data_IF_439077673350
#
_entry.id   IF_439077673350
#
_cell.length_a   1.000
_cell.length_b   1.000
_cell.length_c   1.000
_cell.angle_alpha   90.00
_cell.angle_beta   90.00
_cell.angle_gamma   90.00
#
_symmetry.space_group_name_H-M   'P 1'
#
loop_
_entity.id
_entity.type
_entity.pdbx_description
1 polymer ?
#
# COMPACT_ATOMS: atom_id res chain seq x y z
N UNK A 1 15.67 -21.76 -33.63
CA UNK A 1 17.01 -22.48 -33.77
C UNK A 1 18.14 -21.38 -33.83
N UNK A 2 18.00 -20.15 -33.99
CA UNK A 2 19.07 -19.47 -33.97
C UNK A 2 19.47 -18.45 -33.12
N UNK A 3 17.85 -18.29 -32.24
CA UNK A 3 18.00 -17.90 -30.55
C UNK A 3 18.81 -18.75 -29.54
N UNK A 4 18.50 -20.34 -29.67
CA UNK A 4 19.57 -21.27 -29.17
C UNK A 4 21.14 -21.21 -29.54
N UNK A 5 21.08 -20.89 -30.42
CA UNK A 5 22.76 -21.09 -30.83
C UNK A 5 23.44 -19.64 -30.14
N UNK A 6 22.66 -18.49 -30.31
CA UNK A 6 22.94 -17.51 -29.99
C UNK A 6 23.37 -16.91 -28.19
N UNK A 7 22.09 -18.11 -27.63
CA UNK A 7 21.94 -17.99 -26.22
C UNK A 7 23.41 -18.76 -25.76
N UNK A 8 23.98 -19.84 -26.39
CA UNK A 8 24.93 -20.90 -26.65
C UNK A 8 26.38 -19.77 -26.62
N UNK A 9 26.46 -19.00 -27.16
CA UNK A 9 27.77 -18.36 -27.77
C UNK A 9 27.76 -17.21 -26.68
N UNK A 10 26.62 -16.22 -26.52
CA UNK A 10 26.46 -14.92 -25.77
C UNK A 10 26.30 -15.24 -24.47
N UNK A 11 25.69 -16.64 -23.51
CA UNK A 11 24.67 -16.64 -22.58
C UNK A 11 23.67 -16.38 -22.56
N UNK A 12 22.68 -16.70 -21.93
CA UNK A 12 21.68 -15.82 -21.19
C UNK A 12 21.66 -14.57 -20.89
N UNK A 13 20.77 -13.24 -21.00
CA UNK A 13 20.10 -12.61 -20.09
C UNK A 13 20.78 -12.50 -18.86
N UNK A 14 20.34 -13.68 -17.56
CA UNK A 14 20.79 -13.96 -16.85
C UNK A 14 21.98 -13.82 -16.76
N UNK A 15 22.44 -14.84 -16.81
CA UNK A 15 24.05 -15.34 -17.38
C UNK A 15 25.06 -14.15 -16.95
N UNK A 16 24.75 -13.01 -18.17
CA UNK A 16 25.57 -12.04 -18.01
C UNK A 16 25.15 -11.06 -17.11
N UNK A 17 23.86 -10.58 -16.37
CA UNK A 17 23.70 -10.13 -15.32
C UNK A 17 24.52 -10.95 -13.82
N UNK A 18 24.77 -11.91 -14.36
CA UNK A 18 25.39 -12.70 -12.72
C UNK A 18 26.63 -12.47 -12.68
N UNK A 19 27.14 -12.18 -14.13
CA UNK A 19 28.45 -12.05 -14.17
C UNK A 19 29.26 -11.24 -14.02
N UNK A 20 28.16 -9.50 -14.12
CA UNK A 20 28.55 -8.65 -13.31
C UNK A 20 28.21 -8.26 -12.11
N UNK A 21 27.20 -9.28 -11.52
CA UNK A 21 27.50 -9.34 -9.92
C UNK A 21 28.77 -10.00 -9.48
N UNK A 22 28.80 -10.73 -10.15
CA UNK A 22 30.02 -11.50 -9.43
C UNK A 22 31.55 -10.43 -9.46
N UNK A 23 31.06 -9.71 -10.34
CA UNK A 23 32.46 -8.64 -10.44
C UNK A 23 32.22 -7.86 -9.08
N UNK A 24 31.05 -7.51 -8.74
CA UNK A 24 30.85 -6.66 -7.29
C UNK A 24 31.27 -7.77 -6.39
N UNK A 25 31.23 -8.88 -6.48
CA UNK A 25 31.46 -9.28 -5.35
C UNK A 25 32.33 -9.86 -4.91
N UNK A 26 33.49 -9.46 -6.26
CA UNK A 26 35.05 -9.44 -6.19
C UNK A 26 35.88 -8.24 -5.01
N UNK A 27 35.24 -7.30 -5.36
CA UNK A 27 34.92 -6.15 -4.79
C UNK A 27 35.04 -6.20 -3.29
N UNK A 28 33.54 -6.64 -3.26
CA UNK A 28 33.18 -6.87 -2.15
C UNK A 28 34.17 -7.96 -0.88
N UNK A 29 34.78 -8.91 -1.62
CA UNK A 29 35.41 -9.84 -0.99
C UNK A 29 36.60 -9.37 -0.82
N UNK A 30 37.53 -8.16 -1.81
CA UNK A 30 38.18 -7.39 -1.87
C UNK A 30 39.08 -6.43 -0.44
N UNK A 31 37.76 -5.98 -0.20
CA UNK A 31 37.04 -5.04 1.18
C UNK A 31 37.27 -5.85 2.56
N UNK A 32 36.87 -6.87 2.84
CA UNK A 32 36.79 -8.46 3.89
C UNK A 32 38.02 -7.62 4.62
N UNK A 33 39.39 -7.86 4.36
CA UNK A 33 40.14 -7.84 4.96
C UNK A 33 40.39 -6.30 5.77
N UNK A 34 39.93 -5.39 5.06
CA UNK A 34 40.14 -3.71 5.53
C UNK A 34 38.69 -3.61 6.55
N UNK A 35 37.52 -4.09 6.61
CA UNK A 35 36.61 -4.47 7.72
C UNK A 35 37.15 -5.57 8.82
N UNK A 36 37.69 -6.09 8.30
CA UNK A 36 38.05 -6.77 9.49
C UNK A 36 38.78 -6.27 10.46
N UNK A 37 39.84 -5.71 10.14
CA UNK A 37 40.98 -4.84 10.92
C UNK A 37 40.17 -3.81 11.54
N UNK A 38 39.34 -3.11 11.28
CA UNK A 38 38.10 -2.20 12.39
C UNK A 38 37.82 -2.75 13.64
N UNK A 39 37.55 -1.79 14.54
CA UNK A 39 36.68 -1.67 16.11
C UNK A 39 35.32 -2.17 15.53
N UNK A 40 34.74 -2.60 16.88
CA UNK A 40 33.66 -2.76 16.45
C UNK A 40 32.65 -1.22 16.36
N UNK A 41 33.25 -0.01 17.23
CA UNK A 41 33.09 1.50 17.19
C UNK A 41 33.09 2.12 15.57
N UNK A 42 34.17 1.76 15.22
CA UNK A 42 35.03 2.05 13.55
C UNK A 42 33.86 1.17 12.52
N UNK A 43 33.72 0.26 12.82
CA UNK A 43 32.80 -0.62 11.63
C UNK A 43 31.68 0.12 12.01
N UNK A 44 30.91 0.46 12.85
CA UNK A 44 29.59 0.87 13.35
C UNK A 44 29.53 2.70 12.88
N UNK A 45 30.73 2.83 13.24
CA UNK A 45 30.65 4.34 12.26
C UNK A 45 30.45 4.39 10.69
N UNK A 46 30.99 3.50 10.26
CA UNK A 46 30.68 3.26 8.68
C UNK A 46 29.00 3.63 8.34
N UNK A 47 28.42 3.04 8.84
CA UNK A 47 26.39 3.54 9.02
C UNK A 47 26.48 5.05 9.06
N UNK A 48 27.14 6.02 9.48
CA UNK A 48 26.86 7.22 9.49
C UNK A 48 28.07 8.09 8.36
N UNK A 49 29.13 7.39 7.78
CA UNK A 49 29.68 7.90 6.47
C UNK A 49 28.97 7.52 5.35
N UNK A 50 28.35 6.42 5.37
CA UNK A 50 27.70 5.96 4.00
C UNK A 50 26.17 7.20 4.13
N UNK A 51 25.56 7.42 5.74
CA UNK A 51 24.41 8.32 5.22
C UNK A 51 24.77 9.43 4.96
N UNK A 52 25.90 10.39 5.49
CA UNK A 52 26.73 11.77 5.14
C UNK A 52 26.66 11.83 3.80
N UNK A 53 27.36 10.39 3.16
CA UNK A 53 27.26 10.35 1.40
C UNK A 53 26.44 10.71 0.78
N UNK A 54 25.36 9.51 1.08
CA UNK A 54 24.04 9.23 0.23
C UNK A 54 23.15 11.13 0.46
N UNK A 55 23.28 11.79 1.57
CA UNK A 55 23.09 13.19 1.79
C UNK A 55 23.57 14.22 0.76
N UNK A 56 24.94 13.92 0.30
CA UNK A 56 25.50 14.57 -0.65
C UNK A 56 25.21 14.02 -2.02
N UNK A 57 25.07 13.04 -2.16
CA UNK A 57 24.02 12.71 -3.38
C UNK A 57 24.71 11.67 -3.97
N UNK A 58 25.47 10.80 -2.97
CA UNK A 58 26.01 9.21 -3.71
C UNK A 58 24.85 8.78 -4.01
N UNK A 59 25.04 7.52 -5.01
CA UNK A 59 24.12 7.11 -5.64
C UNK A 59 24.11 5.61 -5.03
N UNK A 60 23.37 4.88 -4.33
CA UNK A 60 23.24 3.62 -3.16
C UNK A 60 23.87 2.39 -4.11
N UNK A 61 23.38 2.50 -5.32
CA UNK A 61 24.35 1.47 -5.88
C UNK A 61 26.12 1.19 -5.77
N UNK A 62 26.78 2.49 -5.78
CA UNK A 62 27.66 2.71 -6.05
C UNK A 62 28.24 2.05 -4.79
N UNK A 63 27.55 2.42 -3.49
CA UNK A 63 27.64 2.02 -2.02
C UNK A 63 27.38 0.17 -1.70
N UNK A 64 27.17 -0.45 -2.65
CA UNK A 64 27.08 -1.65 -2.43
C UNK A 64 28.27 -2.47 -2.04
N UNK A 65 29.46 -2.31 -2.75
CA UNK A 65 30.57 -3.02 -2.71
C UNK A 65 31.50 -3.15 -0.75
N UNK A 66 30.98 -1.40 -0.26
CA UNK A 66 31.57 -1.20 1.06
C UNK A 66 30.06 -1.68 1.87
N UNK A 67 28.67 -1.51 1.70
CA UNK A 67 27.97 -1.24 2.27
C UNK A 67 27.64 -3.14 3.01
N UNK A 68 27.72 -3.76 1.86
CA UNK A 68 27.33 -5.16 1.81
C UNK A 68 28.88 -5.85 2.65
N UNK A 69 29.91 -5.49 2.27
CA UNK A 69 31.16 -6.10 2.95
C UNK A 69 31.18 -6.01 4.48
N UNK A 70 30.87 -4.24 4.85
CA UNK A 70 30.05 -4.01 6.29
C UNK A 70 29.14 -4.99 7.35
N UNK A 71 27.99 -5.43 6.09
CA UNK A 71 27.07 -6.33 6.78
C UNK A 71 27.78 -7.53 7.10
N UNK A 72 28.48 -7.66 6.34
CA UNK A 72 29.14 -9.15 6.14
C UNK A 72 30.07 -8.98 7.21
N UNK A 73 31.10 -8.37 7.94
CA UNK A 73 31.59 -7.98 8.61
C UNK A 73 30.89 -8.32 9.47
N UNK A 74 29.41 -7.28 9.98
CA UNK A 74 28.88 -7.38 11.71
C UNK A 74 28.25 -8.84 11.76
N UNK A 75 27.77 -9.09 10.72
CA UNK A 75 27.27 -10.47 10.69
C UNK A 75 27.79 -11.46 11.21
N UNK A 76 29.00 -11.74 10.56
CA UNK A 76 30.07 -12.56 11.55
C UNK A 76 30.30 -12.50 12.89
N UNK A 77 30.92 -10.96 13.26
CA UNK A 77 31.14 -10.63 14.60
C UNK A 77 29.52 -11.25 15.85
N UNK A 78 28.67 -10.68 14.91
CA UNK A 78 27.26 -10.74 16.12
C UNK A 78 26.51 -11.82 15.52
N UNK A 79 25.94 -12.64 14.89
CA UNK A 79 26.65 -14.31 14.74
C UNK A 79 26.86 -15.27 14.27
N UNK A 80 27.90 -14.83 14.39
CA UNK A 80 28.95 -16.05 13.84
C UNK A 80 28.71 -16.09 12.47
N UNK A 81 27.78 -15.91 11.17
CA UNK A 81 27.62 -16.24 10.20
C UNK A 81 28.50 -15.44 9.14
N UNK A 82 29.21 -15.85 8.02
CA UNK A 82 29.23 -15.00 7.21
C UNK A 82 28.63 -15.01 5.76
N UNK A 83 28.09 -14.29 5.12
CA UNK A 83 27.36 -14.47 4.31
C UNK A 83 28.33 -14.59 3.00
N UNK A 84 27.83 -16.32 1.85
CA UNK A 84 28.14 -16.47 1.24
C UNK A 84 28.39 -15.66 -0.01
N UNK A 85 29.51 -15.72 -1.11
CA UNK A 85 29.33 -15.00 -2.76
C UNK A 85 27.80 -15.11 -3.10
N UNK A 86 27.11 -16.05 -2.93
CA UNK A 86 25.82 -16.38 -3.58
C UNK A 86 24.75 -15.29 -2.96
N UNK A 87 24.93 -15.34 -1.45
CA UNK A 87 23.94 -14.70 -0.65
C UNK A 87 24.18 -13.06 -1.32
N UNK A 88 25.42 -12.28 -1.28
CA UNK A 88 25.35 -11.30 -1.93
C UNK A 88 24.39 -11.16 -3.33
N UNK A 89 25.04 -11.62 -4.16
CA UNK A 89 24.28 -12.10 -5.24
C UNK A 89 22.49 -11.36 -5.34
N UNK A 90 22.40 -12.37 -4.50
CA UNK A 90 20.94 -12.51 -3.80
C UNK A 90 20.32 -10.92 -3.48
N UNK A 91 21.52 -10.55 -2.63
CA UNK A 91 21.33 -9.29 -2.00
C UNK A 91 20.72 -8.31 -3.20
N UNK A 92 22.25 -8.43 -4.39
CA UNK A 92 21.77 -7.51 -5.04
C UNK A 92 21.01 -7.35 -6.17
N UNK A 93 20.50 -9.11 -6.50
CA UNK A 93 19.12 -8.63 -7.63
C UNK A 93 17.63 -8.12 -6.42
N UNK A 94 17.56 -8.58 -5.36
CA UNK A 94 16.57 -7.78 -4.11
C UNK A 94 16.62 -6.27 -4.44
N UNK A 95 17.80 -5.87 -4.20
CA UNK A 95 18.14 -4.41 -4.11
C UNK A 95 17.62 -3.54 -5.68
N UNK A 96 17.82 -4.41 -6.64
CA UNK A 96 17.58 -4.27 -8.35
C UNK A 96 15.95 -4.26 -8.29
N UNK A 97 15.09 -4.58 -7.93
CA UNK A 97 13.50 -4.69 -7.88
C UNK A 97 13.36 -5.93 -8.34
N UNK A 98 13.65 -7.04 -8.43
CA UNK A 98 13.97 -8.22 -9.10
C UNK A 98 13.73 -9.23 -8.03
N UNK A 99 12.59 -10.55 -8.53
CA UNK A 99 12.97 -11.98 -7.71
C UNK A 99 14.29 -12.18 -7.06
N UNK A 100 14.67 -12.64 -6.01
CA UNK A 100 15.73 -13.75 -6.35
C UNK A 100 15.13 -15.25 -5.29
N UNK A 101 15.19 -15.93 -6.36
CA UNK A 101 14.86 -17.29 -5.91
C UNK A 101 16.08 -18.50 -5.35
N UNK A 102 15.86 -18.64 -3.93
CA UNK A 102 16.52 -19.12 -3.30
C UNK A 102 15.66 -20.36 -2.49
N UNK A 103 16.46 -21.55 -2.38
CA UNK A 103 16.02 -22.73 -1.90
C UNK A 103 15.80 -22.61 -0.41
N UNK A 104 15.16 -23.24 0.29
CA UNK A 104 15.12 -23.41 1.35
C UNK A 104 16.62 -23.76 2.56
N UNK A 105 16.58 -23.07 3.25
CA UNK A 105 18.65 -23.45 3.97
C UNK A 105 19.09 -22.78 3.08
N UNK A 106 18.86 -21.91 2.01
CA UNK A 106 19.87 -20.90 1.53
C UNK A 106 20.25 -19.94 2.34
N UNK A 107 19.24 -19.67 3.45
CA UNK A 107 19.78 -18.31 4.34
C UNK A 107 19.12 -16.84 3.76
N UNK A 108 18.29 -17.24 3.15
CA UNK A 108 17.16 -16.00 2.27
C UNK A 108 16.99 -14.70 3.81
N UNK A 109 16.39 -15.24 4.64
CA UNK A 109 16.55 -14.26 5.68
C UNK A 109 17.85 -13.38 6.15
N UNK A 110 19.15 -13.84 6.13
CA UNK A 110 20.30 -13.83 6.33
C UNK A 110 20.70 -12.79 5.05
N UNK A 111 20.24 -12.79 3.80
CA UNK A 111 20.49 -12.34 2.53
C UNK A 111 19.36 -10.98 2.57
N UNK A 112 18.60 -10.92 2.79
CA UNK A 112 17.38 -9.52 3.41
C UNK A 112 18.03 -8.52 4.35
N UNK A 113 19.06 -9.12 5.00
CA UNK A 113 19.49 -7.80 5.86
C UNK A 113 20.44 -6.74 4.80
N UNK A 114 21.23 -7.28 3.64
CA UNK A 114 22.23 -6.98 2.63
C UNK A 114 21.40 -5.53 1.82
N UNK A 115 20.32 -5.51 1.43
CA UNK A 115 19.27 -4.85 0.52
C UNK A 115 18.58 -3.77 2.01
N UNK A 116 18.38 -4.13 2.67
CA UNK A 116 17.42 -3.84 3.81
C UNK A 116 18.54 -2.83 4.34
N UNK A 117 19.70 -3.11 5.16
CA UNK A 117 20.31 -2.02 5.74
C UNK A 117 20.74 -1.09 4.08
N UNK A 118 21.58 -1.56 3.51
CA UNK A 118 21.26 -0.69 1.92
C UNK A 118 20.16 0.50 1.80
N UNK A 119 19.63 0.55 1.85
CA UNK A 119 18.13 1.11 1.83
C UNK A 119 17.40 2.02 2.73
N UNK A 120 17.83 1.58 3.79
CA UNK A 120 18.32 2.05 5.50
C UNK A 120 18.81 3.52 5.37
N UNK A 121 19.71 3.57 4.45
CA UNK A 121 20.70 4.81 4.88
C UNK A 121 20.21 5.80 4.17
N UNK A 122 19.01 5.61 3.25
CA UNK A 122 18.72 6.95 2.80
C UNK A 122 17.85 7.68 4.09
N UNK A 123 17.33 7.12 5.41
CA UNK A 123 16.61 7.54 6.16
C UNK A 123 15.17 7.16 6.01
N UNK A 124 14.89 7.06 4.65
CA UNK A 124 13.29 7.07 4.16
C UNK A 124 12.46 5.40 5.34
N UNK A 125 13.62 5.14 5.52
CA UNK A 125 12.69 3.74 6.25
C UNK A 125 12.52 2.73 5.03
N UNK A 126 12.91 1.08 5.38
CA UNK A 126 12.73 -0.13 4.77
C UNK A 126 11.46 -0.91 5.84
N UNK A 127 10.73 -1.30 4.70
CA UNK A 127 9.71 -2.73 5.23
C UNK A 127 10.71 -3.79 4.21
N UNK A 128 10.30 -4.76 5.83
CA UNK A 128 10.54 -6.41 5.48
C UNK A 128 8.85 -6.78 6.06
N UNK A 129 8.42 -7.59 4.65
CA UNK A 129 6.64 -7.91 4.14
C UNK A 129 6.72 -9.74 4.45
N UNK A 130 6.56 -10.33 5.51
CA UNK A 130 6.47 -11.73 5.23
C UNK A 130 4.67 -11.86 5.15
N UNK A 131 4.20 -13.25 6.07
CA UNK A 131 2.96 -14.06 5.71
C UNK A 131 2.03 -13.32 6.63
N UNK A 132 2.82 -13.43 7.86
CA UNK A 132 2.22 -13.64 9.24
C UNK A 132 2.79 -12.98 10.58
N UNK A 133 2.54 -12.42 11.59
CA UNK A 133 3.02 -11.92 12.44
C UNK A 133 4.27 -13.12 13.42
N UNK A 134 3.91 -14.08 13.53
CA UNK A 134 5.21 -15.36 13.84
C UNK A 134 6.25 -15.07 13.26
N UNK A 135 6.58 -14.90 11.83
CA UNK A 135 7.73 -14.76 11.05
C UNK A 135 8.09 -13.18 11.21
N UNK A 136 7.05 -12.28 11.13
CA UNK A 136 7.51 -10.94 10.92
C UNK A 136 8.11 -10.58 12.65
N UNK A 137 7.54 -11.11 14.16
CA UNK A 137 8.44 -10.82 14.68
C UNK A 137 9.46 -11.99 14.94
N UNK A 138 9.55 -12.72 14.74
CA UNK A 138 11.52 -14.29 14.58
C UNK A 138 12.25 -13.16 13.84
N UNK A 139 11.19 -12.76 12.71
CA UNK A 139 12.78 -12.12 11.91
C UNK A 139 13.56 -10.65 12.35
N UNK A 140 12.36 -9.98 13.00
CA UNK A 140 12.39 -8.80 13.85
C UNK A 140 13.54 -9.13 14.70
N UNK A 141 13.11 -10.02 15.74
CA UNK A 141 14.16 -10.11 16.83
C UNK A 141 15.69 -11.23 15.94
N UNK A 142 15.70 -11.92 15.22
CA UNK A 142 16.74 -12.17 14.64
C UNK A 142 17.62 -11.17 13.97
N UNK A 143 16.95 -10.17 13.29
CA UNK A 143 17.81 -9.68 12.70
C UNK A 143 17.94 -8.33 13.55
N UNK A 144 17.12 -7.96 13.98
CA UNK A 144 18.11 -7.15 15.47
C UNK A 144 19.34 -6.70 16.12
N UNK A 145 19.92 -7.81 16.57
CA UNK A 145 21.05 -7.45 17.11
C UNK A 145 22.31 -6.73 15.96
N UNK A 146 21.72 -7.46 14.51
CA UNK A 146 23.02 -6.80 13.73
C UNK A 146 22.44 -5.59 12.86
N UNK A 147 21.53 -4.98 12.90
CA UNK A 147 20.97 -4.13 12.67
C UNK A 147 21.22 -2.59 13.81
N UNK A 148 20.55 -2.56 15.06
CA UNK A 148 21.56 -2.30 16.19
C UNK A 148 22.54 -2.31 16.53
N UNK A 149 23.45 -3.12 15.89
CA UNK A 149 25.07 -3.43 16.22
C UNK A 149 25.41 -2.04 14.66
N UNK A 150 24.98 -2.33 13.85
CA UNK A 150 25.32 -1.14 12.99
C UNK A 150 24.57 0.03 13.14
N UNK A 151 24.08 0.62 14.16
CA UNK A 151 23.61 1.60 14.61
C UNK A 151 22.47 1.94 13.92
N UNK A 152 21.58 0.67 13.53
CA UNK A 152 20.07 1.21 13.17
C UNK A 152 19.21 0.66 14.13
N UNK A 153 18.26 1.20 13.54
CA UNK A 153 16.83 0.55 14.32
C UNK A 153 15.75 -0.26 13.54
N UNK A 154 14.67 -0.94 14.63
CA UNK A 154 14.35 -1.98 13.90
C UNK A 154 12.71 -2.12 14.87
N UNK A 155 12.04 -1.61 13.93
CA UNK A 155 10.35 -1.94 14.59
C UNK A 155 9.81 -2.59 14.09
N UNK A 156 8.93 -3.39 14.31
CA UNK A 156 8.12 -4.29 14.20
C UNK A 156 6.10 -4.41 14.11
N UNK A 157 5.38 -4.31 13.30
CA UNK A 157 4.33 -4.11 13.14
C UNK A 157 3.77 -5.49 12.66
N UNK A 158 2.72 -5.63 14.02
CA UNK A 158 1.58 -6.89 13.89
C UNK A 158 0.55 -5.79 14.47
N UNK A 159 -0.03 -6.89 13.80
CA UNK A 159 -2.00 -7.15 14.45
C UNK A 159 -2.11 -6.66 16.04
N UNK A 160 -2.95 -6.17 16.35
CA UNK A 160 -3.35 -5.21 17.73
C UNK A 160 -2.71 -4.33 18.30
N UNK A 161 -1.85 -4.06 17.50
CA UNK A 161 -0.86 -2.52 17.91
C UNK A 161 -1.90 -1.17 17.71
N UNK A 162 -1.50 -0.59 19.08
CA UNK A 162 -1.81 0.63 19.09
C UNK A 162 -1.75 1.99 18.14
N UNK A 163 -2.38 2.78 17.50
CA UNK A 163 -1.77 3.65 16.46
C UNK A 163 -0.50 4.46 16.67
N UNK A 164 -0.12 4.60 18.59
CA UNK A 164 1.39 5.27 18.80
C UNK A 164 2.26 3.97 18.59
N UNK A 165 2.20 3.25 18.59
CA UNK A 165 2.68 1.87 18.25
C UNK A 165 3.58 1.60 16.99
N UNK A 166 2.45 1.58 16.49
CA UNK A 166 2.69 1.48 15.38
C UNK A 166 3.40 2.30 14.50
N UNK A 167 3.18 3.99 14.80
CA UNK A 167 3.62 4.59 14.45
C UNK A 167 5.45 5.02 15.01
N UNK A 168 5.49 4.44 16.51
CA UNK A 168 6.96 4.21 16.70
C UNK A 168 8.08 3.41 15.87
N UNK A 169 7.28 1.94 15.35
CA UNK A 169 7.74 0.79 14.64
C UNK A 169 8.05 1.44 13.05
N UNK A 170 6.94 2.30 12.58
CA UNK A 170 7.47 2.77 11.44
C UNK A 170 8.63 3.88 11.34
N UNK A 171 8.73 4.40 12.49
CA UNK A 171 9.86 5.51 12.81
C UNK A 171 11.24 4.99 12.48
N UNK A 172 11.47 3.12 12.58
CA UNK A 172 12.52 2.57 12.41
C UNK A 172 12.85 2.54 11.16
N UNK A 173 14.45 2.52 10.67
CA UNK A 173 15.29 2.61 9.62
C UNK A 173 14.65 1.04 9.11
N UNK A 174 13.90 0.22 9.89
CA UNK A 174 14.07 -1.18 9.31
C UNK A 174 12.48 -1.54 9.86
N UNK A 175 11.47 -1.48 9.42
CA UNK A 175 9.99 -2.28 9.66
C UNK A 175 9.79 -3.44 9.48
N UNK A 176 9.63 -4.74 9.96
CA UNK A 176 8.97 -5.93 10.07
C UNK A 176 7.55 -6.11 9.94
N UNK A 177 6.80 -6.82 9.01
CA UNK A 177 5.36 -6.74 9.41
C UNK A 177 4.82 -7.43 8.01
N UNK A 178 3.69 -8.00 8.60
CA UNK A 178 2.51 -8.47 7.23
C UNK A 178 2.33 -8.04 6.37
N UNK A 179 2.46 -8.45 5.13
CA UNK A 179 1.29 -7.98 4.26
C UNK A 179 0.13 -7.10 4.48
N UNK A 180 -0.75 -7.91 5.28
CA UNK A 180 -1.81 -7.22 5.70
C UNK A 180 -1.64 -6.21 6.71
N UNK A 181 -1.18 -5.65 7.68
CA UNK A 181 -1.11 -4.73 8.61
C UNK A 181 -0.26 -3.36 7.77
N UNK A 182 0.74 -4.11 6.77
CA UNK A 182 1.17 -2.89 6.15
C UNK A 182 0.45 -2.38 4.97
N UNK A 183 -0.88 -3.18 4.44
CA UNK A 183 -1.66 -2.78 3.29
C UNK A 183 -2.97 -1.96 4.21
N UNK A 184 -3.78 -2.41 5.35
CA UNK A 184 -4.35 -1.76 6.22
C UNK A 184 -3.82 -0.98 6.32
N UNK A 185 -2.94 -0.65 7.20
CA UNK A 185 -2.18 0.84 7.62
C UNK A 185 -2.32 1.41 6.49
N UNK A 186 -1.91 1.21 5.38
CA UNK A 186 -1.97 2.34 4.18
C UNK A 186 -3.52 2.83 3.67
N UNK A 187 -4.13 1.88 3.95
CA UNK A 187 -5.77 2.33 4.02
C UNK A 187 -6.25 3.37 4.65
N UNK A 188 -5.78 3.34 6.39
CA UNK A 188 -6.02 3.69 7.35
C UNK A 188 -5.86 5.55 7.11
N UNK A 189 -3.96 5.75 6.49
CA UNK A 189 -3.61 6.90 6.45
C UNK A 189 -3.85 7.46 5.08
N UNK A 190 -4.34 6.58 4.59
CA UNK A 190 -5.44 7.56 3.19
C UNK A 190 -6.75 7.84 3.93
N UNK A 191 -7.22 7.66 4.95
CA UNK A 191 -8.61 8.03 5.59
C UNK A 191 -7.95 9.08 6.61
N UNK A 192 -6.62 9.25 6.75
CA UNK A 192 -6.70 9.95 7.87
C UNK A 192 -6.71 12.21 7.54
N UNK A 193 -7.55 12.24 8.24
CA UNK A 193 -7.55 13.65 8.28
C UNK A 193 -6.57 14.93 8.39
N UNK A 194 -5.84 14.49 9.17
CA UNK A 194 -4.24 15.17 8.86
C UNK A 194 -3.06 14.34 8.71
N UNK A 195 -1.72 14.82 8.95
CA UNK A 195 -0.73 14.42 8.57
C UNK A 195 0.15 13.66 9.79
N UNK A 196 0.01 14.39 10.64
CA UNK A 196 0.04 13.65 12.16
C UNK A 196 -0.25 12.29 12.55
N UNK A 197 -1.86 12.08 12.11
CA UNK A 197 -2.48 10.56 12.26
C UNK A 197 -1.60 9.93 11.43
N UNK A 198 -1.27 9.75 10.57
CA UNK A 198 -0.62 8.72 9.34
C UNK A 198 0.17 7.79 10.32
N UNK A 199 0.07 6.84 10.00
CA UNK A 199 1.04 5.75 10.86
C UNK A 199 2.40 5.76 9.55
N UNK A 200 2.27 5.90 8.56
CA UNK A 200 3.62 5.20 7.53
C UNK A 200 4.01 6.36 7.05
N UNK A 201 5.55 6.46 7.13
CA UNK A 201 6.40 7.02 5.95
C UNK A 201 6.19 6.90 4.61
N UNK A 202 6.40 7.90 3.88
CA UNK A 202 6.84 7.83 2.30
C UNK A 202 7.36 6.26 2.07
N UNK A 203 6.19 5.82 1.24
CA UNK A 203 6.80 4.42 0.61
C UNK A 203 8.53 4.74 -0.26
N UNK A 204 9.53 4.07 0.71
CA UNK A 204 10.67 4.00 0.10
C UNK A 204 11.07 2.82 -1.21
N UNK A 205 11.20 1.81 -0.14
CA UNK A 205 11.47 -0.05 -0.35
C UNK A 205 10.65 -0.56 0.51
N UNK A 206 10.81 -1.67 -0.22
CA UNK A 206 10.32 -3.42 0.57
C UNK A 206 11.02 -4.26 -0.01
N UNK A 207 11.33 -5.64 0.84
CA UNK A 207 11.94 -6.59 0.48
C UNK A 207 10.36 -7.73 0.96
N UNK A 208 10.08 -8.34 0.05
CA UNK A 208 8.93 -9.03 0.16
C UNK A 208 9.39 -10.62 0.64
N UNK A 209 8.90 -11.29 1.63
CA UNK A 209 9.61 -12.12 1.84
C UNK A 209 8.45 -13.73 1.33
N UNK A 210 8.25 -14.99 1.34
CA UNK A 210 7.15 -15.48 0.74
C UNK A 210 6.36 -14.94 -0.69
N UNK A 211 6.98 -14.50 -1.61
CA UNK A 211 6.74 -13.58 -2.26
C UNK A 211 5.33 -14.27 -3.57
N UNK A 212 5.36 -15.51 -3.64
CA UNK A 212 4.78 -16.48 -4.09
C UNK A 212 3.24 -16.45 -3.55
N UNK A 213 3.30 -16.66 -1.94
CA UNK A 213 2.00 -16.64 -0.79
C UNK A 213 1.61 -15.05 -1.15
N UNK A 214 2.59 -14.53 -0.81
CA UNK A 214 2.12 -12.73 -0.59
C UNK A 214 1.26 -12.30 -2.42
N UNK A 215 2.16 -12.24 -3.20
CA UNK A 215 1.42 -11.53 -4.63
C UNK A 215 0.49 -12.67 -5.38
N UNK A 216 0.66 -13.96 -5.33
CA UNK A 216 -0.33 -14.37 -6.09
C UNK A 216 -1.19 -15.51 -5.21
N UNK A 217 -0.93 -16.24 -4.21
CA UNK A 217 -1.85 -16.76 -3.52
C UNK A 217 -2.61 -16.13 -3.10
N UNK A 218 -2.69 -15.02 -2.40
CA UNK A 218 -3.32 -14.40 -1.46
C UNK A 218 -3.83 -13.00 -2.17
N UNK A 219 -3.35 -13.13 -3.34
CA UNK A 219 -3.51 -11.59 -4.25
C UNK A 219 -4.99 -11.63 -4.71
N UNK A 220 -5.49 -12.41 -4.60
CA UNK A 220 -7.31 -12.32 -4.59
C UNK A 220 -8.17 -11.74 -3.72
N UNK A 221 -7.43 -11.91 -2.24
CA UNK A 221 -8.68 -10.89 -1.17
C UNK A 221 -7.97 -9.68 -0.73
N UNK A 222 -9.11 -8.71 -1.57
CA UNK A 222 -9.26 -7.52 -1.48
C UNK A 222 -8.88 -7.13 0.21
N UNK A 223 -8.10 -6.11 0.49
CA UNK A 223 -8.11 -5.56 1.73
C UNK A 223 -9.62 -4.32 1.73
N UNK A 224 -10.61 -5.20 2.82
CA UNK A 224 -11.71 -4.16 2.96
C UNK A 224 -11.08 -3.29 4.38
N UNK A 225 -11.87 -1.86 4.53
CA UNK A 225 -11.88 -1.15 5.63
C UNK A 225 -13.41 -1.14 5.44
N UNK A 226 -14.18 -1.34 6.67
CA UNK A 226 -15.84 -1.22 7.03
C UNK A 226 -15.89 -0.59 8.46
N UNK A 227 -16.72 0.31 8.03
CA UNK A 227 -17.55 1.08 9.52
C UNK A 227 -18.27 0.66 9.60
N UNK A 228 -19.32 0.81 11.04
CA UNK A 228 -20.48 0.50 11.73
C UNK A 228 -20.89 1.43 10.37
N UNK A 229 -22.17 1.33 9.83
CA UNK A 229 -22.99 2.48 8.80
C UNK A 229 -23.85 2.92 10.07
N UNK A 230 -23.95 4.04 10.37
CA UNK A 230 -24.63 4.84 10.94
C UNK A 230 -26.11 3.97 10.79
N UNK A 231 -27.17 3.97 11.80
CA UNK A 231 -28.15 3.93 11.45
C UNK A 231 -29.39 5.17 11.08
N UNK A 232 -29.23 5.23 10.04
CA UNK A 232 -29.57 6.03 9.05
C UNK A 232 -30.85 5.93 8.54
N UNK A 233 -31.37 4.53 8.88
CA UNK A 233 -32.41 4.02 8.27
C UNK A 233 -33.97 5.27 7.86
N UNK A 234 -34.24 5.84 9.48
CA UNK A 234 -35.09 6.71 9.53
C UNK A 234 -34.93 8.24 8.55
N UNK A 235 -33.71 8.67 7.84
CA UNK A 235 -33.12 9.33 7.16
C UNK A 235 -33.41 8.65 6.00
N UNK A 236 -32.97 7.90 5.63
CA UNK A 236 -33.44 6.51 4.15
C UNK A 236 -34.97 6.80 3.93
N UNK A 237 -35.66 6.72 5.12
CA UNK A 237 -37.17 6.48 4.36
C UNK A 237 -37.64 7.75 4.34
N UNK A 238 -37.30 8.83 5.40
CA UNK A 238 -37.77 10.53 4.92
C UNK A 238 -37.41 11.00 3.74
N UNK A 239 -36.09 10.83 3.28
CA UNK A 239 -35.82 11.05 1.68
C UNK A 239 -36.36 10.35 0.75
N UNK A 240 -36.37 9.06 0.62
CA UNK A 240 -37.42 8.30 0.06
C UNK A 240 -38.86 9.02 -0.51
N UNK A 241 -39.54 9.20 0.50
CA UNK A 241 -40.41 9.94 0.12
C UNK A 241 -40.75 11.45 -0.13
N UNK A 242 -39.33 11.70 -0.48
CA UNK A 242 -39.25 12.84 -1.32
C UNK A 242 -39.02 12.45 -2.71
N UNK A 243 -38.22 11.74 -2.83
CA UNK A 243 -37.84 11.35 -4.26
C UNK A 243 -39.10 11.14 -5.54
N UNK A 244 -40.40 11.44 -5.10
CA UNK A 244 -41.53 10.87 -6.18
C UNK A 244 -41.94 12.04 -6.06
N UNK A 245 -41.81 12.73 -5.85
CA UNK A 245 -41.84 14.58 -5.96
C UNK A 245 -40.85 15.42 -7.34
N UNK A 246 -40.33 14.43 -7.05
CA UNK A 246 -39.54 15.09 -7.99
C UNK A 246 -39.39 15.23 -9.59
N UNK A 247 -39.54 15.77 -10.45
CA UNK A 247 -39.98 15.65 -11.85
C UNK A 247 -38.70 15.85 -12.70
N UNK A 248 -38.70 14.62 -14.02
CA UNK A 248 -37.57 14.03 -14.71
C UNK A 248 -37.67 15.16 -15.71
N UNK A 249 -36.36 15.98 -16.62
CA UNK A 249 -36.47 16.08 -17.47
C UNK A 249 -35.37 15.12 -18.81
N UNK A 250 -36.00 15.61 -19.94
CA UNK A 250 -35.57 14.07 -21.17
C UNK A 250 -34.29 14.90 -21.50
N UNK A 251 -34.19 16.70 -21.71
CA UNK A 251 -32.62 16.99 -21.88
C UNK A 251 -31.99 17.48 -21.04
N UNK A 252 -30.79 17.71 -21.25
CA UNK A 252 -30.03 18.00 -20.12
C UNK A 252 -30.20 19.62 -20.77
N UNK A 253 -29.53 20.67 -19.26
CA UNK A 253 -29.39 21.95 -19.32
C UNK A 253 -28.39 22.18 -19.96
N UNK A 254 -28.87 23.23 -21.25
CA UNK A 254 -28.38 23.88 -22.48
C UNK A 254 -28.06 25.37 -21.48
N UNK A 255 -26.82 25.89 -21.83
CA UNK A 255 -26.46 27.62 -21.60
C UNK A 255 -27.54 28.23 -21.72
N UNK A 256 -27.95 29.07 -21.20
CA UNK A 256 -29.02 30.04 -21.01
C UNK A 256 -30.15 29.54 -21.37
N UNK A 257 -30.76 28.43 -20.90
CA UNK A 257 -32.10 27.84 -21.07
C UNK A 257 -32.32 27.52 -19.45
N UNK A 258 -33.68 27.78 -18.98
CA UNK A 258 -34.20 27.51 -17.46
C UNK A 258 -34.36 25.90 -17.49
N UNK A 259 -34.16 25.06 -16.46
CA UNK A 259 -34.16 23.97 -16.15
C UNK A 259 -36.03 23.81 -15.89
N UNK A 260 -36.40 22.78 -16.76
CA UNK A 260 -37.78 22.51 -16.59
C UNK A 260 -38.42 21.05 -15.78
N UNK A 261 -37.13 20.22 -15.16
CA UNK A 261 -37.34 19.83 -14.31
C UNK A 261 -36.71 19.24 -13.00
N UNK A 262 -36.39 18.77 -12.42
CA UNK A 262 -35.40 18.28 -10.93
C UNK A 262 -34.23 17.72 -11.41
N UNK A 263 -33.89 17.17 -12.60
CA UNK A 263 -33.23 15.62 -12.44
C UNK A 263 -33.14 15.45 -13.87
N UNK A 264 -31.80 15.07 -14.34
CA UNK A 264 -31.76 14.28 -16.24
C UNK A 264 -31.25 12.80 -15.53
N UNK A 265 -31.32 11.64 -16.37
CA UNK A 265 -31.39 10.69 -16.16
C UNK A 265 -30.09 9.95 -17.63
N UNK A 266 -29.06 9.93 -17.68
CA UNK A 266 -28.11 8.90 -18.39
C UNK A 266 -28.45 7.54 -18.68
N UNK A 267 -28.98 7.21 -19.37
CA UNK A 267 -29.21 5.51 -19.21
C UNK A 267 -27.80 4.60 -19.76
N UNK A 268 -27.15 5.42 -20.68
CA UNK A 268 -26.27 4.82 -21.11
C UNK A 268 -25.20 4.23 -20.06
N UNK A 269 -24.62 5.45 -19.33
CA UNK A 269 -24.01 6.03 -17.89
C UNK A 269 -24.51 5.39 -16.53
N UNK A 270 -25.60 5.13 -16.42
CA UNK A 270 -26.36 5.00 -15.55
C UNK A 270 -25.79 5.79 -14.26
N UNK A 271 -26.30 7.06 -14.83
CA UNK A 271 -25.93 8.22 -13.58
C UNK A 271 -27.30 9.30 -13.62
N UNK A 272 -27.21 9.62 -12.48
CA UNK A 272 -28.38 10.75 -12.61
C UNK A 272 -27.51 12.21 -12.03
N UNK A 273 -28.44 13.34 -12.44
CA UNK A 273 -27.63 14.47 -12.51
C UNK A 273 -28.88 15.27 -11.80
N UNK A 274 -28.61 15.81 -10.99
CA UNK A 274 -29.77 17.05 -10.30
C UNK A 274 -29.35 18.59 -11.38
N UNK A 275 -30.70 18.81 -11.88
CA UNK A 275 -30.47 20.33 -12.36
C UNK A 275 -30.34 21.17 -11.32
N UNK A 276 -30.34 22.32 -11.72
CA UNK A 276 -30.03 23.69 -10.86
C UNK A 276 -31.96 24.16 -10.02
N UNK A 277 -32.61 24.37 -10.61
CA UNK A 277 -33.91 23.62 -10.40
C UNK A 277 -34.15 22.83 -9.23
N UNK A 278 -33.51 21.38 -9.87
CA UNK A 278 -33.81 20.58 -8.83
C UNK A 278 -32.86 20.55 -7.55
N UNK A 279 -31.83 21.49 -7.30
CA UNK A 279 -30.87 21.30 -5.83
C UNK A 279 -31.85 22.37 -5.94
N UNK A 280 -32.67 23.31 -5.65
CA UNK A 280 -33.25 24.65 -5.06
C UNK A 280 -34.31 23.79 -4.21
N UNK A 281 -34.96 23.46 -5.01
CA UNK A 281 -36.56 22.30 -4.78
C UNK A 281 -36.34 21.30 -3.76
N UNK A 282 -35.21 20.59 -4.01
CA UNK A 282 -34.50 19.64 -2.85
C UNK A 282 -34.37 20.22 -1.36
N UNK A 283 -33.49 21.37 -1.52
CA UNK A 283 -33.15 22.43 -0.56
C UNK A 283 -34.51 22.54 0.11
N UNK A 284 -35.18 23.09 -0.44
CA UNK A 284 -36.74 24.06 0.33
C UNK A 284 -37.25 22.71 0.82
N UNK A 285 -37.37 21.38 0.10
CA UNK A 285 -37.82 20.21 0.74
C UNK A 285 -37.40 19.65 2.02
N UNK A 286 -36.36 19.68 1.97
CA UNK A 286 -35.30 19.36 3.11
C UNK A 286 -35.38 20.62 4.65
N UNK A 287 -34.85 21.62 4.17
CA UNK A 287 -35.26 22.58 5.16
C UNK A 287 -37.37 22.55 5.23
N UNK A 288 -38.41 22.60 4.90
CA UNK A 288 -39.53 21.97 5.46
C UNK A 288 -39.31 21.03 6.27
N UNK A 289 -38.66 19.68 5.78
CA UNK A 289 -38.49 18.99 6.88
C UNK A 289 -38.18 18.91 7.71
N UNK A 290 -37.20 20.10 8.58
CA UNK A 290 -36.30 19.89 9.18
C UNK A 290 -34.84 19.12 8.96
N UNK A 291 -34.52 19.00 7.91
CA UNK A 291 -33.50 17.98 7.79
C UNK A 291 -32.11 19.08 7.43
N UNK A 292 -32.56 20.37 7.10
CA UNK A 292 -31.41 21.33 6.54
C UNK A 292 -31.76 22.87 7.10
N UNK A 293 -30.75 23.62 7.64
CA UNK A 293 -30.99 24.94 8.01
C UNK A 293 -30.99 25.87 6.68
N UNK A 294 -32.08 26.96 7.07
CA UNK A 294 -32.34 28.33 6.02
C UNK A 294 -30.81 28.52 5.43
N UNK A 295 -30.97 28.51 4.59
CA UNK A 295 -29.23 29.60 3.85
C UNK A 295 -28.26 28.35 3.61
N UNK A 296 -28.68 27.21 4.16
CA UNK A 296 -26.92 25.79 3.69
C UNK A 296 -27.41 25.53 2.53
N UNK A 297 -26.42 25.03 1.31
CA UNK A 297 -26.43 24.63 0.65
C UNK A 297 -25.90 23.12 0.74
N UNK A 298 -27.03 22.19 -0.21
CA UNK A 298 -27.13 20.94 0.12
C UNK A 298 -25.50 20.33 -0.38
N UNK A 299 -24.90 20.94 -1.11
CA UNK A 299 -23.27 20.77 -1.39
C UNK A 299 -22.38 21.30 -0.27
N UNK A 300 -22.83 21.91 0.67
CA UNK A 300 -21.71 21.94 1.69
C UNK A 300 -21.52 21.17 2.08
N UNK A 301 -20.47 20.95 3.04
CA UNK A 301 -19.63 19.92 3.83
C UNK A 301 -20.57 19.26 4.66
N UNK A 302 -21.71 19.94 5.65
CA UNK A 302 -22.54 19.80 6.75
C UNK A 302 -23.09 18.75 5.86
N UNK A 303 -24.10 18.74 4.61
CA UNK A 303 -24.66 18.56 4.37
C UNK A 303 -24.09 17.23 3.00
N UNK A 304 -23.49 17.26 2.79
CA UNK A 304 -22.71 15.81 2.14
C UNK A 304 -23.34 14.56 2.02
N UNK A 305 -23.31 14.75 3.39
CA UNK A 305 -24.62 13.00 3.76
C UNK A 305 -25.86 12.93 2.95
N UNK A 306 -26.26 13.86 3.23
CA UNK A 306 -27.86 14.24 2.97
C UNK A 306 -27.51 14.32 1.53
N UNK A 307 -27.03 14.79 0.62
CA UNK A 307 -26.85 14.79 -0.85
C UNK A 307 -26.66 13.37 -1.30
N UNK A 308 -25.69 12.63 -0.39
CA UNK A 308 -25.68 11.29 -1.03
C UNK A 308 -26.79 10.51 -0.73
N UNK A 309 -27.15 10.76 0.47
CA UNK A 309 -28.75 10.08 0.38
C UNK A 309 -30.39 10.29 -0.43
N UNK A 310 -30.14 11.80 -0.54
CA UNK A 310 -30.95 11.80 -2.21
C UNK A 310 -30.52 11.00 -3.25
N UNK A 311 -28.82 11.52 -3.55
CA UNK A 311 -28.89 10.59 -4.86
C UNK A 311 -28.91 9.26 -4.75
N UNK A 312 -28.81 8.49 -4.09
CA UNK A 312 -28.80 7.26 -3.66
C UNK A 312 -30.22 6.77 -3.75
N UNK A 313 -31.33 7.26 -2.95
CA UNK A 313 -32.82 7.50 -3.35
C UNK A 313 -33.29 7.40 -4.55
N UNK A 314 -32.75 8.94 -5.08
CA UNK A 314 -32.83 9.09 -6.87
C UNK A 314 -32.81 7.68 -7.90
N UNK A 315 -31.32 6.99 -7.83
CA UNK A 315 -30.76 5.92 -8.17
C UNK A 315 -31.79 4.68 -8.38
N UNK A 316 -32.34 4.61 -6.60
CA UNK A 316 -32.61 3.60 -6.35
C UNK A 316 -34.37 3.79 -7.24
N UNK A 317 -35.03 4.83 -6.81
CA UNK A 317 -36.23 4.85 -7.58
C UNK A 317 -36.11 4.99 -9.39
N UNK A 318 -34.92 5.15 -9.94
CA UNK A 318 -35.34 5.43 -11.22
C UNK A 318 -34.14 4.55 -12.41
N UNK A 319 -33.11 4.22 -11.86
CA UNK A 319 -32.28 3.11 -12.28
C UNK A 319 -32.12 1.68 -12.09
N UNK A 320 -33.06 1.33 -11.07
CA UNK A 320 -33.10 -0.36 -10.65
C UNK A 320 -34.31 -0.59 -10.65
N UNK A 321 -34.43 -1.31 -11.46
CA UNK A 321 -35.99 -2.57 -11.68
C UNK A 321 -35.99 -3.15 -11.01
N UNK A 322 -37.28 -4.14 -10.67
CA UNK A 322 -37.62 -4.63 -10.13
C UNK A 322 -37.51 -5.70 -10.84
N UNK A 323 -37.16 -7.27 -10.55
CA UNK A 323 -37.29 -8.25 -11.95
C UNK A 323 -36.14 -8.45 -12.88
N UNK A 324 -35.19 -7.17 -12.38
CA UNK A 324 -34.14 -7.06 -13.71
C UNK A 324 -33.02 -6.88 -12.97
N UNK A 325 -32.92 -6.11 -11.96
CA UNK A 325 -31.79 -5.25 -11.60
C UNK A 325 -31.77 -6.43 -10.32
N UNK A 326 -32.64 -6.30 -9.74
CA UNK A 326 -32.81 -6.85 -8.47
C UNK A 326 -34.06 -8.20 -8.35
N UNK A 327 -34.07 -8.89 -7.31
CA UNK A 327 -35.67 -9.81 -6.86
C UNK A 327 -35.58 -9.52 -5.44
N UNK A 328 -36.86 -9.68 -4.76
CA UNK A 328 -37.48 -9.69 -3.34
C UNK A 328 -37.53 -11.44 -3.18
N UNK A 329 -36.66 -12.09 -2.39
CA UNK A 329 -36.80 -12.89 -1.48
C UNK A 329 -36.93 -13.10 -0.12
N UNK A 330 -37.95 -14.03 0.30
CA UNK A 330 -38.17 -13.67 2.14
C UNK A 330 -38.07 -12.78 2.16
N UNK A 331 -38.45 -11.47 1.60
CA UNK A 331 -38.64 -10.35 2.30
C UNK A 331 -37.47 -9.23 2.05
N UNK A 332 -36.12 -9.73 1.67
CA UNK A 332 -35.03 -9.11 1.43
C UNK A 332 -34.58 -8.85 -0.19
N UNK A 333 -34.38 -8.26 -0.40
CA UNK A 333 -33.73 -7.21 -1.75
C UNK A 333 -32.11 -8.33 -2.19
N UNK A 334 -32.60 -8.66 -2.98
CA UNK A 334 -30.93 -9.65 -4.13
C UNK A 334 -30.69 -9.05 -4.79
N UNK A 335 -29.48 -8.87 -5.14
CA UNK A 335 -28.87 -7.75 -6.17
C UNK A 335 -28.80 -8.96 -7.26
N UNK A 336 -29.38 -8.62 -8.71
CA UNK A 336 -29.28 -9.60 -9.88
C UNK A 336 -28.06 -8.90 -10.57
N UNK A 337 -26.40 -9.90 -10.42
CA UNK A 337 -25.45 -9.97 -11.29
C UNK A 337 -25.66 -9.62 -12.37
N UNK A 338 -25.03 -8.04 -13.55
CA UNK A 338 -25.35 -8.30 -14.52
C UNK A 338 -24.53 -9.20 -15.52
N UNK A 339 -23.79 -9.27 -15.41
CA UNK A 339 -22.54 -10.44 -16.26
C UNK A 339 -22.81 -11.86 -15.67
N UNK A 340 -23.25 -12.31 -14.71
CA UNK A 340 -24.10 -13.69 -14.64
C UNK A 340 -26.01 -14.05 -14.77
N UNK A 341 -26.46 -12.92 -14.63
CA UNK A 341 -28.21 -12.73 -14.27
C UNK A 341 -28.27 -14.12 -13.15
N UNK A 342 -27.41 -14.03 -12.04
CA UNK A 342 -27.30 -14.76 -11.02
C UNK A 342 -27.43 -13.28 -9.27
#
# INVERSE_FOLDING_TARGET
MFVKLMTKLFGSRNDRLLKQMCKEVTKINALEPVFEALSDEELKAKTTEFKERVEQGEVLDELIPEAFAVVREASKRVFGMRHFDVQMIGGMVLNSGKIAEMRTGEGKTLTATLPAYLNALTNKGVHVITVNDYLATRDADWSRPLFEFLGMTVGCNIAGMAPGDKQAAYNADITYGTNNEFGFDYLRDNMAFSPEERAQKPLNFAVIDEVDSILIDEARTPLIISGQAEDSSELYRNINLVVPTLVQQDEEDKEGQESTGDFTIDEKAKQIYLTELGQIHIEEIMIEKGLMQQGDSLFSAANITLLHHVMAALRAHKLFQKDVDYIVKDGEIVIVDEHTGR
#
